data_IF_496039102198
#
_entry.id   IF_496039102198
#
_cell.length_a   1.000
_cell.length_b   1.000
_cell.length_c   1.000
_cell.angle_alpha   90.00
_cell.angle_beta   90.00
_cell.angle_gamma   90.00
#
_symmetry.space_group_name_H-M   'P 1'
#
loop_
_entity.id
_entity.type
_entity.pdbx_description
1 polymer ?
#
# COMPACT_ATOMS: atom_id res chain seq x y z
N UNK A 1 14.38 16.66 0.93
CA UNK A 1 14.04 16.83 -0.17
C UNK A 1 13.43 16.36 -1.12
N UNK A 2 13.04 15.19 -1.38
CA UNK A 2 11.35 14.94 -2.12
C UNK A 2 10.34 15.54 -1.31
N UNK A 3 10.02 15.71 -0.07
CA UNK A 3 8.79 16.54 0.14
C UNK A 3 8.79 18.05 0.19
N UNK A 4 9.40 18.94 0.14
CA UNK A 4 9.23 20.07 -0.42
C UNK A 4 9.54 20.47 -1.25
N UNK A 5 9.50 19.82 -2.37
CA UNK A 5 9.70 19.41 -4.20
C UNK A 5 8.31 18.89 -4.44
N UNK A 6 7.96 17.87 -3.73
CA UNK A 6 6.50 17.39 -3.74
C UNK A 6 5.08 18.45 -3.24
N UNK A 7 5.72 19.05 -1.83
CA UNK A 7 4.93 20.01 -1.35
C UNK A 7 4.90 21.60 -2.71
N UNK A 8 5.73 21.92 -3.42
CA UNK A 8 5.99 22.82 -4.36
C UNK A 8 5.15 22.69 -5.66
N UNK A 9 5.14 21.49 -5.89
CA UNK A 9 3.97 20.55 -7.07
C UNK A 9 3.11 20.62 -7.39
N UNK A 10 2.61 20.37 -6.04
CA UNK A 10 1.20 20.41 -5.56
C UNK A 10 0.53 21.83 -5.55
N UNK A 11 1.33 22.67 -4.86
CA UNK A 11 1.17 24.29 -4.79
C UNK A 11 1.00 24.70 -5.89
N UNK A 12 2.17 24.92 -6.92
CA UNK A 12 1.68 25.11 -8.19
C UNK A 12 0.61 24.68 -9.02
N UNK A 13 0.68 23.37 -9.21
CA UNK A 13 -0.65 22.69 -9.59
C UNK A 13 -2.15 22.91 -9.55
N UNK A 14 -2.30 23.86 -8.77
CA UNK A 14 -3.20 23.88 -7.87
C UNK A 14 -3.74 25.80 -7.97
N UNK A 15 -2.57 26.40 -7.77
CA UNK A 15 -2.90 28.06 -8.35
C UNK A 15 -2.37 28.28 -9.60
N UNK A 16 -1.94 28.07 -10.22
CA UNK A 16 -1.82 28.01 -11.72
C UNK A 16 -2.13 27.12 -13.12
N UNK A 17 -2.92 27.27 -13.34
CA UNK A 17 -3.15 26.34 -14.93
C UNK A 17 -2.32 26.39 -15.73
N UNK A 18 -1.85 24.93 -16.12
CA UNK A 18 -1.27 24.87 -17.19
C UNK A 18 -1.09 26.10 -18.08
N UNK A 19 -0.06 26.82 -18.62
CA UNK A 19 0.06 27.77 -19.28
C UNK A 19 0.58 27.55 -20.82
N UNK A 20 1.95 26.89 -20.00
CA UNK A 20 3.05 26.60 -21.82
C UNK A 20 3.42 25.08 -21.65
N UNK A 21 4.50 25.47 -22.97
CA UNK A 21 5.30 23.71 -22.52
C UNK A 21 6.25 23.03 -22.04
N UNK A 22 6.98 24.51 -21.54
CA UNK A 22 8.10 24.40 -20.53
C UNK A 22 7.84 24.42 -19.54
N UNK A 23 6.28 24.82 -19.07
CA UNK A 23 6.03 24.32 -17.63
C UNK A 23 5.71 22.84 -17.50
N UNK A 24 5.30 22.33 -18.81
CA UNK A 24 5.12 21.14 -18.80
C UNK A 24 6.13 20.18 -18.33
N UNK A 25 7.25 20.51 -19.29
CA UNK A 25 8.56 19.50 -19.51
C UNK A 25 9.04 19.68 -17.97
N UNK A 26 9.25 20.94 -17.03
CA UNK A 26 9.68 21.10 -15.73
C UNK A 26 8.61 20.02 -15.18
N UNK A 27 7.68 20.38 -14.92
CA UNK A 27 6.55 19.26 -13.87
C UNK A 27 6.86 17.52 -14.43
N UNK A 28 6.84 17.64 -15.30
CA UNK A 28 7.34 16.04 -15.84
C UNK A 28 8.62 15.64 -15.36
N UNK A 29 9.80 16.65 -14.96
CA UNK A 29 10.58 16.54 -14.68
C UNK A 29 11.08 16.43 -12.90
N UNK A 30 10.11 17.23 -12.66
CA UNK A 30 9.96 17.65 -11.17
C UNK A 30 9.15 16.44 -10.19
N UNK A 31 8.43 15.66 -11.31
CA UNK A 31 7.49 14.61 -10.59
C UNK A 31 8.56 13.20 -10.70
N UNK A 32 9.34 13.20 -11.89
CA UNK A 32 10.32 11.75 -12.29
C UNK A 32 11.37 12.28 -10.71
N UNK A 33 11.91 12.91 -10.62
CA UNK A 33 13.05 13.70 -9.92
C UNK A 33 12.89 13.33 -8.68
N UNK A 34 11.46 14.34 -7.57
CA UNK A 34 10.81 14.10 -6.82
C UNK A 34 10.16 13.28 -6.47
N UNK A 35 9.27 12.15 -6.99
CA UNK A 35 8.70 11.24 -6.83
C UNK A 35 9.88 9.91 -6.53
N UNK A 36 10.72 9.67 -7.36
CA UNK A 36 12.07 8.81 -7.34
C UNK A 36 13.15 9.27 -6.25
N UNK A 37 13.38 10.51 -5.55
CA UNK A 37 13.94 11.03 -4.53
C UNK A 37 12.93 11.16 -3.06
N UNK A 38 11.69 10.59 -2.98
CA UNK A 38 10.74 10.87 -2.42
C UNK A 38 10.57 9.03 -1.81
N UNK A 39 10.79 7.99 -3.12
CA UNK A 39 10.80 6.89 -2.81
C UNK A 39 11.83 6.54 -2.08
N UNK A 40 13.06 7.19 -1.87
CA UNK A 40 14.13 7.05 -1.71
C UNK A 40 14.71 6.98 -0.21
N UNK A 41 14.09 8.23 0.37
CA UNK A 41 14.16 9.07 1.26
C UNK A 41 13.12 8.07 2.31
N UNK A 42 11.61 7.68 1.74
CA UNK A 42 11.10 6.59 2.55
C UNK A 42 11.50 5.42 2.96
N UNK A 43 12.33 5.29 1.58
CA UNK A 43 13.02 3.43 2.09
C UNK A 43 13.82 3.38 3.12
N UNK A 44 14.52 4.37 2.85
CA UNK A 44 16.08 5.01 3.59
C UNK A 44 15.28 5.39 5.18
N UNK A 45 14.55 5.88 5.45
CA UNK A 45 13.70 6.22 6.71
C UNK A 45 12.94 4.79 7.01
N UNK A 46 12.62 4.31 6.52
CA UNK A 46 11.73 3.07 6.66
C UNK A 46 13.02 1.70 7.75
N UNK A 47 13.91 2.04 6.48
CA UNK A 47 15.02 0.66 6.67
C UNK A 47 15.53 1.63 8.22
N UNK A 48 16.30 3.00 8.61
CA UNK A 48 16.59 3.20 9.44
C UNK A 48 16.00 3.04 10.91
N UNK A 49 14.45 2.98 10.65
CA UNK A 49 13.78 3.16 11.47
C UNK A 49 13.10 1.71 12.08
N UNK A 50 13.81 0.75 11.28
CA UNK A 50 13.30 -0.59 11.24
C UNK A 50 14.48 -1.45 11.83
N UNK A 51 15.91 -0.41 11.71
CA UNK A 51 16.92 -0.67 13.08
C UNK A 51 17.09 -0.44 14.16
N UNK A 52 15.90 0.73 14.93
CA UNK A 52 15.72 1.24 16.21
C UNK A 52 15.14 -0.41 17.00
N UNK A 53 15.28 -0.77 17.92
CA UNK A 53 15.16 -1.99 18.83
C UNK A 53 13.67 -1.42 18.99
N UNK A 54 13.15 -0.46 19.60
CA UNK A 54 11.55 -0.19 19.76
C UNK A 54 10.51 -0.30 18.83
N UNK A 55 11.28 -0.15 17.64
CA UNK A 55 10.19 -0.10 16.77
C UNK A 55 10.21 -1.52 16.23
N UNK A 56 11.11 -2.38 16.69
CA UNK A 56 11.37 -3.56 16.04
C UNK A 56 10.01 -4.57 16.09
N UNK A 57 9.40 -4.49 17.34
CA UNK A 57 8.42 -5.31 18.47
C UNK A 57 7.31 -4.65 17.42
N UNK A 58 7.06 -3.24 17.64
CA UNK A 58 5.82 -3.23 16.89
C UNK A 58 5.67 -3.39 15.55
N UNK A 59 6.94 -3.33 14.74
CA UNK A 59 6.96 -4.05 13.27
C UNK A 59 6.58 -5.45 13.06
N UNK A 60 6.73 -6.31 14.00
CA UNK A 60 6.00 -7.65 14.24
C UNK A 60 4.77 -7.87 13.55
N UNK A 61 4.01 -6.65 13.66
CA UNK A 61 2.75 -6.88 13.65
C UNK A 61 2.22 -6.23 11.89
N UNK A 62 3.09 -5.80 11.79
CA UNK A 62 3.58 -4.69 10.30
C UNK A 62 3.97 -5.99 9.16
N UNK A 63 5.46 -6.53 10.00
CA UNK A 63 5.52 -7.70 9.05
C UNK A 63 5.20 -8.98 8.45
N UNK A 64 3.85 -9.21 9.13
CA UNK A 64 2.91 -10.18 8.96
C UNK A 64 2.20 -9.54 7.56
N UNK A 65 2.02 -8.52 7.49
CA UNK A 65 0.85 -8.30 6.64
C UNK A 65 2.17 -7.92 5.62
N UNK A 66 3.13 -7.53 5.42
CA UNK A 66 4.30 -7.35 4.15
C UNK A 66 4.13 -9.11 3.74
N UNK A 67 4.10 -9.66 4.54
CA UNK A 67 4.88 -11.31 3.84
C UNK A 67 3.59 -11.82 3.45
N UNK A 68 2.10 -11.37 3.84
CA UNK A 68 0.99 -11.57 3.22
C UNK A 68 0.59 -10.49 2.03
N UNK A 69 1.33 -9.42 1.25
CA UNK A 69 0.75 -8.60 0.73
C UNK A 69 0.15 -8.97 -0.37
N UNK A 70 0.64 -9.86 -1.25
CA UNK A 70 -0.41 -10.33 -1.95
C UNK A 70 -1.97 -10.67 -1.97
N UNK A 71 -1.81 -11.67 -1.16
CA UNK A 71 -3.06 -12.26 -0.43
C UNK A 71 -4.01 -10.84 0.08
N UNK A 72 -3.32 -10.52 0.86
CA UNK A 72 -3.65 -8.76 1.59
C UNK A 72 -4.54 -7.83 0.74
N UNK A 73 -4.13 -7.49 -0.71
CA UNK A 73 -4.07 -7.32 -1.73
C UNK A 73 -5.43 -7.69 -2.92
N UNK A 74 -5.24 -8.85 -2.64
CA UNK A 74 -6.75 -9.36 -3.22
C UNK A 74 -7.68 -9.47 -1.99
N UNK A 75 -7.45 -9.84 -1.13
CA UNK A 75 -8.29 -9.49 -0.05
C UNK A 75 -9.10 -8.24 -0.45
N UNK A 76 -8.25 -6.86 -0.05
CA UNK A 76 -8.87 -6.18 -0.01
C UNK A 76 -9.62 -5.27 -1.00
N UNK A 77 -9.26 -5.92 -2.51
CA UNK A 77 -9.62 -5.69 -3.77
C UNK A 77 -11.35 -6.60 -4.09
N UNK A 78 -11.17 -7.51 -3.62
CA UNK A 78 -12.22 -8.57 -3.52
C UNK A 78 -13.44 -7.78 -2.68
N UNK A 79 -12.97 -7.42 -1.63
CA UNK A 79 -13.89 -6.73 -0.37
C UNK A 79 -14.66 -5.38 -1.08
N UNK A 80 -13.37 -4.35 -0.81
CA UNK A 80 -13.76 -3.10 -1.47
C UNK A 80 -14.46 -2.97 -2.89
N UNK A 81 -14.39 -3.95 -3.81
CA UNK A 81 -14.98 -4.10 -4.91
C UNK A 81 -16.53 -4.63 -5.01
N UNK A 82 -16.75 -5.67 -4.04
CA UNK A 82 -18.34 -6.01 -3.66
C UNK A 82 -18.73 -5.39 -2.95
N UNK A 83 -18.32 -4.00 -1.99
CA UNK A 83 -18.56 -3.24 -1.17
C UNK A 83 -18.97 -1.72 -2.05
N UNK A 84 -18.20 -1.61 -3.46
CA UNK A 84 -18.38 -0.43 -4.17
C UNK A 84 -18.89 -0.47 -5.56
N UNK A 85 -18.62 -1.54 -6.06
CA UNK A 85 -19.44 -1.52 -7.48
C UNK A 85 -20.49 -2.27 -7.26
N UNK A 86 -21.11 -1.85 -8.87
CA UNK A 86 -22.69 -1.95 -8.77
C UNK A 86 -23.17 -3.66 -9.10
N UNK A 87 -21.91 -4.49 -9.20
CA UNK A 87 -22.59 -6.24 -9.20
C UNK A 87 -22.61 -6.47 -7.53
N UNK A 88 -22.21 -5.64 -6.52
CA UNK A 88 -22.12 -6.13 -5.09
C UNK A 88 -22.75 -4.79 -4.36
N UNK A 89 -22.50 -4.08 -3.47
CA UNK A 89 -23.61 -3.23 -2.89
C UNK A 89 -24.04 -1.87 -3.37
N UNK A 90 -22.86 -1.68 -4.61
CA UNK A 90 -23.53 0.01 -5.75
C UNK A 90 -22.98 0.93 -4.95
N UNK A 91 -22.46 1.23 -3.37
CA UNK A 91 -22.36 2.12 -2.76
C UNK A 91 -21.43 3.69 -3.16
N UNK A 92 -21.17 3.02 -4.83
CA UNK A 92 -20.12 3.72 -5.12
C UNK A 92 -20.13 5.11 -5.39
N UNK A 93 -19.56 6.36 -4.72
CA UNK A 93 -20.06 7.71 -5.11
C UNK A 93 -20.91 8.02 -4.02
N UNK A 94 -21.33 6.82 -3.11
CA UNK A 94 -22.61 7.39 -2.22
C UNK A 94 -21.84 7.80 -0.69
N UNK A 95 -20.74 6.64 -0.44
CA UNK A 95 -19.70 6.84 0.65
C UNK A 95 -18.92 8.41 0.58
N UNK A 96 -18.72 9.48 1.24
CA UNK A 96 -18.38 10.12 1.27
C UNK A 96 -16.56 9.67 1.55
N UNK A 97 -16.01 10.49 1.17
CA UNK A 97 -14.40 10.58 1.25
C UNK A 97 -13.44 10.27 2.41
N UNK A 98 -14.33 10.79 4.24
CA UNK A 98 -14.29 10.31 5.09
C UNK A 98 -14.59 9.32 5.80
N UNK A 99 -15.65 8.64 4.95
CA UNK A 99 -16.49 7.43 5.51
C UNK A 99 -15.65 5.91 5.18
N UNK A 100 -15.65 6.73 3.88
CA UNK A 100 -14.65 5.44 3.30
C UNK A 100 -13.28 5.19 3.56
N UNK A 101 -12.87 6.27 3.99
CA UNK A 101 -11.22 6.45 4.62
C UNK A 101 -11.69 5.75 5.56
N UNK A 102 -12.46 5.91 6.81
CA UNK A 102 -12.64 5.03 8.28
C UNK A 102 -13.00 3.80 8.32
N UNK A 103 -13.50 3.85 7.22
CA UNK A 103 -13.65 2.22 6.69
C UNK A 103 -12.69 0.87 6.06
N UNK A 104 -11.75 1.83 5.63
CA UNK A 104 -10.34 1.44 4.74
C UNK A 104 -9.44 1.42 6.08
N UNK A 105 -8.91 2.64 6.95
CA UNK A 105 -8.84 2.14 8.26
C UNK A 105 -9.10 1.01 9.29
N UNK A 106 -10.00 0.68 9.59
CA UNK A 106 -10.94 -0.30 10.13
C UNK A 106 -10.76 -1.79 9.51
N UNK A 107 -10.90 -1.55 8.29
CA UNK A 107 -10.29 -3.12 7.71
C UNK A 107 -9.36 -3.13 7.39
N UNK A 108 -8.04 -2.16 7.58
CA UNK A 108 -6.67 -2.57 7.47
C UNK A 108 -6.11 -3.41 8.43
N UNK A 109 -6.92 -2.51 9.67
CA UNK A 109 -6.67 -2.77 11.29
C UNK A 109 -6.76 -4.40 11.26
N UNK A 110 -8.26 -4.84 10.96
CA UNK A 110 -8.71 -6.17 10.50
C UNK A 110 -8.00 -7.18 9.80
N UNK A 111 -7.20 -6.92 9.07
CA UNK A 111 -5.89 -7.14 7.77
C UNK A 111 -5.02 -7.37 8.57
N UNK A 112 -4.22 -6.77 9.37
CA UNK A 112 -3.48 -6.79 10.60
C UNK A 112 -3.47 -7.94 11.50
N UNK A 113 -4.76 -7.97 12.17
CA UNK A 113 -4.80 -9.05 13.13
C UNK A 113 -4.86 -10.36 12.49
N UNK A 114 -5.69 -9.92 11.01
CA UNK A 114 -6.06 -11.90 9.98
C UNK A 114 -4.41 -12.15 9.84
N UNK A 115 -3.72 -11.07 9.62
CA UNK A 115 -2.39 -11.90 8.66
C UNK A 115 -1.45 -12.36 9.69
N UNK A 116 -1.51 -11.80 10.94
CA UNK A 116 -0.69 -12.34 12.27
C UNK A 116 -1.26 -13.87 12.60
N UNK A 117 -2.47 -13.61 12.66
CA UNK A 117 -3.71 -15.30 13.08
C UNK A 117 -3.28 -15.87 12.37
N UNK A 118 -2.86 -15.82 10.81
CA UNK A 118 -3.05 -16.82 9.54
C UNK A 118 -1.07 -16.97 9.76
N UNK A 119 -0.60 -16.08 9.59
CA UNK A 119 1.18 -16.89 9.91
C UNK A 119 1.70 -17.49 11.61
N UNK A 120 0.47 -17.39 12.38
CA UNK A 120 1.05 -18.30 13.51
C UNK A 120 0.80 -19.91 12.78
N UNK A 121 0.37 -19.43 12.45
CA UNK A 121 -0.02 -21.09 11.66
C UNK A 121 0.40 -21.74 10.88
N UNK A 122 0.73 -20.82 9.50
CA UNK A 122 1.06 -21.32 8.10
C UNK A 122 2.70 -20.41 7.64
N UNK A 123 2.81 -20.84 7.15
CA UNK A 123 4.03 -20.68 6.61
C UNK A 123 4.04 -19.05 5.94
N UNK A 124 3.20 -18.99 4.64
CA UNK A 124 3.10 -18.11 3.35
C UNK A 124 1.30 -17.74 3.79
N UNK A 125 1.12 -16.57 2.78
CA UNK A 125 -0.41 -16.42 3.21
C UNK A 125 -1.12 -17.43 1.77
N UNK A 126 -2.24 -17.78 1.53
CA UNK A 126 -2.93 -18.48 0.34
C UNK A 126 -2.44 -18.25 -1.09
N UNK A 127 -2.34 -16.83 -1.21
CA UNK A 127 -1.73 -16.54 -2.66
C UNK A 127 -0.84 -16.45 -2.90
N UNK A 128 -0.12 -16.22 -2.11
CA UNK A 128 1.43 -16.57 -2.14
C UNK A 128 2.39 -17.56 -2.12
N UNK A 129 1.58 -18.62 -1.39
CA UNK A 129 1.63 -20.27 -1.68
C UNK A 129 0.94 -20.63 -2.89
N UNK A 130 -0.14 -20.21 -3.58
CA UNK A 130 -0.54 -20.83 -5.10
C UNK A 130 0.45 -20.13 -5.45
N UNK A 131 1.21 -18.66 -5.52
CA UNK A 131 1.95 -18.45 -6.35
C UNK A 131 3.35 -18.97 -6.56
N UNK A 132 3.66 -19.32 -5.53
CA UNK A 132 4.91 -19.97 -5.06
C UNK A 132 5.01 -21.35 -5.97
N UNK A 133 3.52 -22.11 -5.33
CA UNK A 133 3.46 -23.28 -5.80
C UNK A 133 3.09 -23.31 -7.37
N UNK A 134 2.99 -22.56 -8.49
CA UNK A 134 2.73 -22.11 -9.76
C UNK A 134 4.17 -21.74 -10.44
N UNK A 135 5.19 -20.88 -10.02
CA UNK A 135 6.37 -21.02 -10.47
C UNK A 135 6.92 -21.81 -9.98
N UNK A 136 7.52 -22.42 -9.08
CA UNK A 136 8.44 -23.73 -9.22
C UNK A 136 8.35 -24.96 -9.60
N UNK A 137 6.46 -24.94 -10.04
CA UNK A 137 5.85 -26.71 -10.22
C UNK A 137 6.18 -27.40 -8.87
N UNK A 138 5.74 -27.11 -8.04
CA UNK A 138 6.54 -28.05 -6.50
C UNK A 138 5.50 -27.25 -5.36
N UNK A 139 4.53 -28.65 -4.95
CA UNK A 139 3.82 -28.28 -3.90
C UNK A 139 4.90 -27.87 -2.60
N UNK A 140 4.57 -26.53 -2.18
CA UNK A 140 5.48 -26.22 -1.03
C UNK A 140 4.66 -26.44 0.22
N UNK A 141 5.52 -26.77 1.05
CA UNK A 141 4.87 -26.90 2.52
C UNK A 141 4.05 -26.03 3.42
N UNK A 142 2.43 -25.82 3.54
CA UNK A 142 2.13 -24.56 3.90
C UNK A 142 2.19 -24.19 5.45
N UNK A 143 1.94 -25.37 6.33
CA UNK A 143 1.97 -25.41 7.79
C UNK A 143 3.07 -25.60 8.08
N UNK A 144 3.56 -24.58 9.39
CA UNK A 144 4.70 -24.39 10.02
C UNK A 144 4.93 -25.87 10.90
#
# INVERSE_FOLDING_TARGET
>A
IGLPLNALWVWQSVTSGITGPWQEVAMRGARTVGGVSLSIFLVAALTLLAQRAAWREHMGGLAAVGRMALSNYLLQSLVFTLIFYGYGLGVYGQAGPFLTLLLSLLFFRLQIWMSNWWLARFRFGPAEWLWRCMTYGKLQPLRV
#
